data_IF_550408733384
#
_entry.id   IF_550408733384
#
_cell.length_a   1.000
_cell.length_b   1.000
_cell.length_c   1.000
_cell.angle_alpha   90.00
_cell.angle_beta   90.00
_cell.angle_gamma   90.00
#
_symmetry.space_group_name_H-M   'P 1'
#
loop_
_entity.id
_entity.type
_entity.pdbx_description
1 polymer ?
#
# COMPACT_ATOMS: atom_id res chain seq x y z
N UNK A 1 29.07 -29.70 -58.51
CA UNK A 1 29.31 -30.75 -59.56
C UNK A 1 30.39 -29.79 -60.87
N UNK A 2 31.15 -30.90 -61.19
CA UNK A 2 32.21 -29.50 -62.21
C UNK A 2 32.10 -30.04 -63.56
N UNK A 3 32.31 -29.08 -64.22
CA UNK A 3 31.75 -28.83 -66.10
C UNK A 3 33.15 -28.97 -66.86
N UNK A 4 33.31 -29.74 -67.99
CA UNK A 4 34.50 -29.95 -68.38
C UNK A 4 34.48 -28.67 -69.25
N UNK A 5 35.63 -27.34 -68.87
CA UNK A 5 35.39 -25.59 -69.14
C UNK A 5 35.92 -26.00 -71.22
N UNK A 6 36.16 -27.36 -71.72
CA UNK A 6 36.50 -27.72 -72.99
C UNK A 6 35.48 -27.97 -73.76
N UNK A 7 34.53 -28.76 -73.10
CA UNK A 7 33.87 -29.12 -73.91
C UNK A 7 31.96 -29.03 -73.72
N UNK A 8 32.22 -28.11 -72.35
CA UNK A 8 30.74 -27.95 -71.75
C UNK A 8 30.07 -28.55 -70.72
N UNK A 9 30.43 -30.01 -71.01
CA UNK A 9 29.81 -31.16 -70.95
C UNK A 9 30.43 -31.43 -69.24
N UNK A 10 29.22 -32.02 -68.61
CA UNK A 10 29.26 -32.65 -67.19
C UNK A 10 30.68 -33.58 -67.07
N UNK A 11 31.27 -33.06 -66.26
CA UNK A 11 32.56 -34.00 -65.88
C UNK A 11 31.83 -35.56 -65.25
N UNK A 12 31.89 -36.78 -65.52
CA UNK A 12 31.35 -38.20 -65.29
C UNK A 12 29.97 -38.12 -65.72
N UNK A 13 29.67 -37.21 -67.06
CA UNK A 13 28.17 -37.83 -67.29
C UNK A 13 28.80 -39.04 -68.35
N UNK A 14 27.55 -39.97 -68.80
CA UNK A 14 27.68 -41.40 -69.24
C UNK A 14 27.58 -40.66 -70.74
N UNK A 15 28.35 -41.21 -71.38
CA UNK A 15 27.97 -40.79 -73.00
C UNK A 15 27.01 -41.51 -73.81
N UNK A 16 26.42 -41.43 -74.83
CA UNK A 16 25.28 -41.74 -75.29
C UNK A 16 25.46 -43.33 -76.03
N UNK A 17 26.70 -43.91 -75.54
CA UNK A 17 26.98 -45.07 -75.73
C UNK A 17 27.14 -45.89 -74.62
N UNK A 18 26.54 -45.25 -73.25
CA UNK A 18 26.84 -46.12 -72.14
C UNK A 18 28.35 -45.96 -71.13
N UNK A 19 29.06 -45.45 -71.64
CA UNK A 19 30.23 -45.21 -71.17
C UNK A 19 30.61 -43.95 -70.57
N UNK A 20 31.02 -44.01 -69.30
CA UNK A 20 32.21 -42.98 -68.56
C UNK A 20 33.36 -42.54 -69.49
N UNK A 21 33.41 -41.30 -69.61
CA UNK A 21 34.96 -41.36 -70.73
C UNK A 21 36.01 -41.26 -68.99
N UNK A 22 37.13 -41.16 -69.58
CA UNK A 22 38.05 -41.31 -68.42
C UNK A 22 38.32 -39.62 -68.30
N UNK A 23 38.65 -39.66 -67.08
CA UNK A 23 38.49 -38.02 -66.60
C UNK A 23 39.97 -37.96 -66.10
N UNK A 24 41.05 -37.12 -66.23
CA UNK A 24 41.99 -36.84 -65.73
C UNK A 24 42.04 -35.55 -65.22
N UNK A 25 42.97 -35.23 -64.24
CA UNK A 25 43.21 -34.17 -63.48
C UNK A 25 44.45 -33.50 -63.66
N UNK A 26 44.55 -32.45 -63.47
CA UNK A 26 45.49 -31.34 -63.94
C UNK A 26 46.32 -31.30 -62.65
N UNK A 27 47.62 -30.81 -62.37
CA UNK A 27 48.54 -30.26 -61.31
C UNK A 27 47.85 -29.40 -60.06
N UNK A 28 47.12 -28.36 -61.45
CA UNK A 28 46.32 -27.46 -60.56
C UNK A 28 44.83 -28.12 -59.84
N UNK A 29 44.78 -29.31 -60.02
CA UNK A 29 43.86 -29.88 -59.54
C UNK A 29 42.49 -29.73 -60.45
N UNK A 30 42.33 -29.16 -61.69
CA UNK A 30 41.21 -29.39 -62.45
C UNK A 30 40.77 -30.60 -63.11
N UNK A 31 39.72 -30.85 -63.50
CA UNK A 31 39.02 -32.50 -64.33
C UNK A 31 38.90 -32.14 -65.32
N UNK A 32 38.70 -32.65 -66.06
CA UNK A 32 38.69 -32.63 -67.78
C UNK A 32 38.21 -33.78 -67.85
N UNK A 33 37.89 -34.20 -69.36
CA UNK A 33 37.42 -35.86 -69.71
C UNK A 33 38.86 -35.73 -70.58
N UNK A 34 40.14 -36.96 -70.66
CA UNK A 34 40.99 -37.50 -70.85
C UNK A 34 41.21 -36.47 -72.17
N UNK A 35 40.35 -37.41 -73.43
CA UNK A 35 39.75 -36.48 -74.71
C UNK A 35 40.25 -35.11 -74.89
N UNK A 36 39.59 -34.63 -73.81
CA UNK A 36 39.51 -32.92 -74.29
C UNK A 36 40.26 -32.39 -73.49
N UNK A 37 41.60 -32.73 -72.82
CA UNK A 37 42.72 -31.85 -71.85
C UNK A 37 43.43 -32.84 -72.97
N UNK A 38 43.47 -33.94 -73.41
CA UNK A 38 44.69 -34.51 -74.30
C UNK A 38 44.66 -33.33 -75.98
N UNK A 39 43.58 -33.17 -76.32
CA UNK A 39 43.83 -32.09 -77.39
C UNK A 39 44.19 -30.71 -77.50
N UNK A 40 43.67 -30.45 -75.56
CA UNK A 40 44.27 -28.95 -75.40
C UNK A 40 45.47 -28.96 -75.15
N UNK A 41 46.31 -30.17 -74.57
CA UNK A 41 47.55 -30.00 -74.17
C UNK A 41 48.61 -30.09 -75.55
N UNK A 42 48.01 -30.59 -76.73
CA UNK A 42 48.53 -30.33 -78.17
C UNK A 42 48.91 -29.57 -78.23
N UNK A 43 48.08 -28.21 -78.17
CA UNK A 43 48.39 -26.99 -78.82
C UNK A 43 48.95 -25.74 -77.62
N UNK A 44 48.64 -26.35 -75.92
CA UNK A 44 49.16 -25.16 -75.29
C UNK A 44 49.65 -26.04 -73.78
N UNK A 45 50.43 -25.97 -73.47
CA UNK A 45 50.65 -26.77 -71.99
C UNK A 45 50.59 -26.09 -71.25
N UNK A 46 49.36 -25.25 -70.67
CA UNK A 46 48.72 -24.55 -69.66
C UNK A 46 47.47 -24.99 -69.62
N UNK A 47 46.90 -25.05 -68.48
CA UNK A 47 45.58 -25.44 -67.73
C UNK A 47 44.18 -24.71 -68.68
N UNK A 48 43.36 -25.16 -68.70
CA UNK A 48 42.65 -24.09 -69.69
C UNK A 48 41.83 -23.28 -68.74
N UNK A 49 41.76 -23.52 -67.07
CA UNK A 49 40.87 -22.69 -66.33
C UNK A 49 41.92 -21.63 -65.67
N UNK A 50 42.93 -21.83 -65.37
CA UNK A 50 43.93 -21.59 -64.42
C UNK A 50 44.96 -20.85 -65.47
N UNK A 51 45.69 -21.48 -66.63
CA UNK A 51 46.38 -20.95 -67.03
C UNK A 51 47.64 -21.46 -66.64
N UNK A 52 47.92 -22.30 -65.19
CA UNK A 52 49.64 -22.91 -65.02
C UNK A 52 49.97 -23.64 -66.13
N UNK A 53 51.07 -23.68 -65.95
CA UNK A 53 51.92 -24.65 -66.75
C UNK A 53 51.75 -25.92 -66.30
N UNK A 54 51.69 -26.55 -67.00
CA UNK A 54 51.70 -28.30 -67.00
C UNK A 54 52.87 -29.02 -66.95
N UNK A 55 53.95 -29.56 -66.25
CA UNK A 55 55.49 -30.45 -66.00
C UNK A 55 54.98 -31.41 -66.46
N UNK A 56 53.85 -32.30 -65.80
CA UNK A 56 53.81 -33.68 -65.60
C UNK A 56 52.52 -34.12 -66.68
N UNK A 57 52.37 -35.08 -66.97
CA UNK A 57 51.08 -36.04 -67.57
C UNK A 57 49.79 -35.81 -66.67
N UNK A 58 48.89 -35.56 -67.30
CA UNK A 58 48.08 -35.55 -66.26
C UNK A 58 47.26 -36.54 -65.33
N UNK A 59 47.07 -37.02 -64.24
CA UNK A 59 46.51 -38.16 -63.42
C UNK A 59 45.49 -38.46 -63.78
N UNK A 60 45.07 -39.80 -64.17
CA UNK A 60 43.53 -40.34 -64.80
C UNK A 60 43.35 -40.71 -63.48
N UNK A 61 42.07 -39.81 -63.12
CA UNK A 61 41.36 -40.30 -62.15
C UNK A 61 40.42 -41.96 -62.68
N UNK A 62 40.82 -42.56 -61.07
CA UNK A 62 40.21 -44.17 -61.65
C UNK A 62 38.99 -43.66 -61.15
N UNK A 63 37.86 -44.02 -61.68
CA UNK A 63 36.27 -43.59 -61.17
C UNK A 63 36.65 -44.93 -60.49
N UNK A 64 36.45 -44.61 -58.53
CA UNK A 64 36.47 -45.64 -58.03
C UNK A 64 35.25 -46.17 -57.53
N UNK A 65 34.54 -46.03 -58.31
CA UNK A 65 32.69 -46.39 -58.47
C UNK A 65 31.60 -47.11 -59.16
N UNK A 66 32.49 -47.95 -59.75
CA UNK A 66 32.47 -48.91 -60.50
C UNK A 66 32.34 -50.52 -60.51
N UNK A 67 30.99 -50.74 -60.00
CA UNK A 67 30.98 -52.04 -58.82
C UNK A 67 31.35 -51.84 -57.44
N UNK A 68 30.46 -50.97 -56.96
CA UNK A 68 29.60 -51.27 -55.59
C UNK A 68 28.86 -52.11 -55.15
N UNK A 69 27.98 -52.46 -56.52
CA UNK A 69 26.63 -52.90 -56.56
C UNK A 69 27.34 -55.03 -56.00
N UNK A 70 28.59 -55.36 -56.43
CA UNK A 70 28.96 -57.02 -56.00
C UNK A 70 29.97 -56.26 -54.89
N UNK A 71 30.25 -55.91 -54.13
CA UNK A 71 30.75 -55.74 -52.94
C UNK A 71 30.05 -55.20 -51.30
N UNK A 72 28.72 -55.09 -51.68
CA UNK A 72 27.74 -54.93 -50.45
C UNK A 72 27.62 -56.25 -50.12
N UNK A 73 28.48 -56.96 -49.60
CA UNK A 73 28.15 -57.62 -48.68
C UNK A 73 26.73 -57.99 -47.51
N UNK A 74 26.03 -59.45 -47.59
CA UNK A 74 24.70 -58.92 -46.77
C UNK A 74 24.82 -58.46 -45.50
N UNK A 75 25.92 -58.47 -45.07
CA UNK A 75 26.36 -57.76 -43.52
C UNK A 75 25.93 -56.31 -43.57
N UNK A 76 26.08 -55.80 -44.57
CA UNK A 76 26.12 -53.79 -44.98
C UNK A 76 24.40 -53.74 -44.65
N UNK A 77 23.94 -55.24 -45.50
CA UNK A 77 22.05 -54.31 -44.93
C UNK A 77 21.44 -54.27 -43.75
N UNK A 78 22.20 -55.22 -42.95
CA UNK A 78 21.85 -55.03 -41.31
C UNK A 78 22.31 -53.48 -41.03
N UNK A 79 23.49 -53.25 -41.05
CA UNK A 79 24.28 -52.12 -40.48
C UNK A 79 23.46 -50.81 -40.92
N UNK A 80 22.90 -50.98 -42.63
CA UNK A 80 22.03 -50.19 -43.13
C UNK A 80 21.02 -49.92 -42.13
N UNK A 81 20.05 -51.23 -41.88
CA UNK A 81 19.11 -51.39 -40.96
C UNK A 81 19.58 -50.62 -39.44
N UNK A 82 20.22 -51.17 -39.23
CA UNK A 82 20.57 -50.60 -38.01
C UNK A 82 20.57 -49.03 -38.38
N UNK A 83 21.10 -48.37 -38.52
CA UNK A 83 21.08 -47.00 -39.07
C UNK A 83 19.85 -46.22 -39.14
N UNK A 84 19.40 -46.61 -39.82
CA UNK A 84 17.85 -46.51 -40.15
C UNK A 84 16.90 -46.56 -38.69
N UNK A 85 16.96 -47.31 -38.14
CA UNK A 85 16.21 -47.77 -37.17
C UNK A 85 17.21 -46.34 -35.94
N UNK A 86 18.48 -45.68 -35.68
CA UNK A 86 18.60 -45.11 -34.98
C UNK A 86 18.60 -43.86 -35.39
N UNK A 87 18.05 -43.52 -36.83
CA UNK A 87 17.98 -42.35 -37.22
C UNK A 87 16.39 -42.15 -36.70
N UNK A 88 15.39 -43.17 -37.47
CA UNK A 88 13.97 -42.73 -36.61
C UNK A 88 13.92 -43.14 -35.37
N UNK A 89 14.52 -43.28 -34.16
CA UNK A 89 14.45 -42.77 -32.84
C UNK A 89 15.51 -41.44 -32.22
N UNK A 90 16.12 -40.76 -33.51
CA UNK A 90 16.21 -39.35 -33.03
C UNK A 90 15.56 -38.27 -33.54
N UNK A 91 15.15 -38.91 -34.99
CA UNK A 91 13.98 -38.01 -35.01
C UNK A 91 12.34 -38.16 -34.31
N UNK A 92 12.54 -38.96 -33.64
CA UNK A 92 11.34 -39.50 -32.40
C UNK A 92 11.69 -38.38 -31.46
N UNK A 93 13.32 -38.63 -30.73
CA UNK A 93 13.68 -37.61 -30.00
C UNK A 93 13.82 -35.97 -30.14
N UNK A 94 13.87 -35.33 -31.54
CA UNK A 94 13.69 -34.19 -32.14
C UNK A 94 12.54 -33.61 -31.66
N UNK A 95 11.02 -34.64 -32.39
CA UNK A 95 9.74 -33.86 -32.43
C UNK A 95 9.60 -33.77 -30.68
N UNK A 96 9.85 -34.52 -29.91
CA UNK A 96 9.59 -34.32 -27.91
C UNK A 96 10.55 -33.07 -27.94
N UNK A 97 11.98 -32.94 -27.99
CA UNK A 97 12.13 -31.70 -27.47
C UNK A 97 11.60 -30.29 -28.28
N UNK A 98 11.40 -30.42 -29.83
CA UNK A 98 10.31 -29.20 -30.55
C UNK A 98 9.00 -29.03 -29.57
N UNK A 99 8.30 -30.06 -29.49
CA UNK A 99 6.74 -30.29 -28.26
C UNK A 99 7.52 -29.38 -26.90
N UNK A 100 8.81 -29.75 -26.42
CA UNK A 100 9.16 -28.97 -24.84
C UNK A 100 9.23 -28.00 -25.67
N UNK A 101 10.16 -27.05 -26.54
CA UNK A 101 10.53 -25.91 -26.90
C UNK A 101 9.16 -24.91 -26.62
N UNK A 102 8.40 -25.28 -27.86
CA UNK A 102 6.83 -24.71 -27.65
C UNK A 102 6.19 -24.57 -26.68
N UNK A 103 6.20 -25.67 -25.50
CA UNK A 103 5.48 -25.77 -24.72
C UNK A 103 6.64 -24.68 -23.83
N UNK A 104 7.82 -24.43 -23.89
CA UNK A 104 8.92 -23.13 -22.79
C UNK A 104 7.88 -21.93 -23.66
N UNK A 105 8.45 -22.15 -24.80
CA UNK A 105 7.74 -20.43 -25.29
C UNK A 105 6.61 -19.67 -24.97
N UNK A 106 5.71 -20.86 -24.94
CA UNK A 106 4.03 -20.56 -24.73
C UNK A 106 4.26 -19.72 -22.96
N UNK A 107 4.80 -21.00 -21.47
CA UNK A 107 5.14 -20.46 -20.17
C UNK A 107 5.60 -19.39 -20.84
N UNK A 108 6.86 -19.17 -21.14
CA UNK A 108 7.47 -17.75 -21.41
C UNK A 108 6.99 -16.44 -21.28
N UNK A 109 5.87 -16.81 -22.52
CA UNK A 109 4.93 -15.31 -22.88
C UNK A 109 4.04 -15.38 -21.87
N UNK A 110 3.52 -16.50 -21.00
CA UNK A 110 2.31 -16.15 -19.97
C UNK A 110 3.18 -15.66 -18.77
N UNK A 111 4.18 -15.69 -18.35
CA UNK A 111 5.26 -15.20 -17.33
C UNK A 111 5.65 -13.85 -18.26
N UNK A 112 5.66 -13.57 -19.29
CA UNK A 112 5.98 -12.21 -19.58
C UNK A 112 4.93 -11.32 -19.73
N UNK A 113 3.72 -11.74 -20.33
CA UNK A 113 2.68 -10.79 -19.39
C UNK A 113 2.00 -10.75 -17.78
N UNK A 114 2.25 -11.86 -17.33
CA UNK A 114 1.80 -11.49 -16.16
C UNK A 114 3.05 -10.45 -15.08
N UNK A 115 4.52 -10.30 -15.69
CA UNK A 115 5.49 -9.43 -15.45
C UNK A 115 5.22 -8.16 -15.87
N UNK A 116 4.67 -7.85 -16.78
CA UNK A 116 4.10 -6.49 -17.46
C UNK A 116 3.35 -6.48 -16.78
N UNK A 117 2.02 -6.95 -16.61
CA UNK A 117 0.59 -6.83 -14.90
C UNK A 117 1.26 -6.13 -13.96
N UNK A 118 2.31 -6.43 -13.07
CA UNK A 118 2.70 -6.78 -12.03
C UNK A 118 3.57 -5.31 -12.15
N UNK A 119 4.28 -5.03 -13.36
CA UNK A 119 5.02 -3.46 -13.49
C UNK A 119 3.90 -2.57 -13.56
N UNK A 120 3.07 -2.48 -14.23
CA UNK A 120 1.89 -1.71 -13.65
C UNK A 120 1.27 -1.32 -12.95
N UNK A 121 0.72 -2.10 -12.30
CA UNK A 121 0.19 -2.58 -10.74
C UNK A 121 1.18 -1.26 -10.01
N UNK A 122 2.76 -1.95 -9.80
CA UNK A 122 3.79 -1.51 -9.13
C UNK A 122 3.76 0.67 -9.58
N UNK A 123 3.64 0.63 -10.44
CA UNK A 123 3.56 2.34 -11.18
C UNK A 123 2.23 3.27 -10.90
N UNK A 124 1.19 2.33 -10.51
CA UNK A 124 -0.12 2.62 -10.11
C UNK A 124 0.31 2.90 -8.40
N UNK A 125 0.89 2.41 -7.97
CA UNK A 125 1.19 2.25 -6.27
C UNK A 125 2.33 2.83 -6.24
N UNK A 126 3.13 3.36 -7.10
CA UNK A 126 3.90 4.41 -7.04
C UNK A 126 3.18 6.04 -6.74
N UNK A 127 2.50 6.25 -7.80
CA UNK A 127 1.57 6.99 -8.09
C UNK A 127 0.17 7.52 -6.84
N UNK A 128 -0.39 6.69 -6.19
CA UNK A 128 -0.73 6.49 -5.22
C UNK A 128 -0.16 7.22 -3.69
N UNK A 129 1.28 6.65 -3.70
CA UNK A 129 2.02 7.23 -2.73
C UNK A 129 2.52 8.33 -2.79
N UNK A 130 2.59 9.02 -3.87
CA UNK A 130 2.73 10.23 -4.62
C UNK A 130 1.74 11.38 -4.13
N UNK A 131 0.15 10.90 -4.28
CA UNK A 131 -0.69 11.57 -4.05
C UNK A 131 -0.58 11.72 -2.34
N UNK A 132 -0.67 10.77 -1.69
CA UNK A 132 -0.85 10.18 0.02
C UNK A 132 0.37 11.54 0.45
N UNK A 133 1.50 11.21 0.13
CA UNK A 133 2.45 12.18 0.61
C UNK A 133 2.46 13.54 0.20
N UNK A 134 1.82 13.85 -1.13
CA UNK A 134 1.37 15.76 -0.86
C UNK A 134 0.06 16.03 -0.16
N UNK A 135 -0.67 14.92 -0.31
CA UNK A 135 -1.96 14.99 1.06
C UNK A 135 -0.99 15.14 2.35
N UNK A 136 -0.21 14.65 3.00
CA UNK A 136 0.22 14.70 4.32
C UNK A 136 0.54 16.14 4.17
N UNK A 137 1.80 16.42 3.23
CA UNK A 137 2.68 17.78 3.28
C UNK A 137 1.24 18.68 3.05
N UNK A 138 0.49 19.20 2.72
CA UNK A 138 -0.58 19.79 2.72
C UNK A 138 -1.43 19.89 4.22
N UNK A 139 -1.57 18.42 4.57
CA UNK A 139 -2.40 18.78 6.26
C UNK A 139 -1.01 19.00 6.98
N UNK A 140 0.49 19.06 7.11
CA UNK A 140 1.28 19.22 7.48
C UNK A 140 1.48 20.89 7.39
N UNK A 141 1.46 21.70 6.64
CA UNK A 141 0.88 22.76 6.43
C UNK A 141 -0.17 23.65 7.20
N UNK A 142 -1.21 22.98 6.74
CA UNK A 142 -2.48 23.28 7.86
C UNK A 142 -2.25 22.85 9.13
N UNK A 143 -1.51 22.00 9.77
CA UNK A 143 -1.47 21.91 11.25
C UNK A 143 -0.32 23.39 11.61
N UNK A 144 0.89 23.49 11.07
CA UNK A 144 1.80 25.03 11.02
C UNK A 144 0.47 25.93 11.32
N UNK A 145 -0.37 26.51 10.62
CA UNK A 145 -0.79 27.53 10.22
C UNK A 145 -1.91 27.86 11.47
N UNK A 146 -2.70 26.42 11.53
CA UNK A 146 -3.44 26.69 13.16
C UNK A 146 -2.76 26.36 14.27
N UNK A 147 -1.22 25.87 14.63
CA UNK A 147 -0.38 25.94 15.76
C UNK A 147 -0.19 27.36 15.51
N UNK A 148 -0.05 28.18 14.97
CA UNK A 148 0.94 29.36 15.03
C UNK A 148 -0.37 30.71 15.62
N UNK A 149 -1.78 30.05 14.85
CA UNK A 149 -2.46 31.12 14.72
C UNK A 149 -2.90 30.81 16.58
N UNK A 150 -2.90 29.79 17.17
CA UNK A 150 -3.33 29.73 18.52
C UNK A 150 -2.21 30.38 19.34
N UNK A 151 -0.98 30.23 19.20
CA UNK A 151 0.08 30.49 19.67
C UNK A 151 -0.40 32.57 20.27
N UNK A 152 -0.34 32.80 18.56
CA UNK A 152 -0.79 34.34 18.60
C UNK A 152 -2.30 34.52 19.39
N UNK A 153 -3.20 33.92 19.63
CA UNK A 153 -4.56 33.65 20.64
C UNK A 153 -3.94 34.03 22.16
N UNK A 154 -3.31 32.93 22.73
CA UNK A 154 -2.84 32.64 23.61
C UNK A 154 -1.57 33.56 24.50
N UNK A 155 -0.93 34.29 23.07
CA UNK A 155 -0.44 35.67 23.59
C UNK A 155 -1.29 36.79 23.51
N UNK A 156 -2.68 37.11 22.68
CA UNK A 156 -3.39 37.88 22.93
C UNK A 156 -4.31 37.84 24.53
N UNK A 157 -4.28 36.48 25.07
CA UNK A 157 -5.26 36.15 25.93
C UNK A 157 -4.25 36.50 27.42
N UNK A 158 -2.75 36.38 27.17
CA UNK A 158 -1.73 36.68 28.32
C UNK A 158 -1.72 38.36 28.28
N UNK A 159 -1.58 38.82 27.31
CA UNK A 159 -1.81 40.52 26.89
C UNK A 159 -2.88 40.96 27.85
N UNK A 160 -4.45 40.55 27.76
CA UNK A 160 -5.34 40.75 28.16
C UNK A 160 -5.46 40.60 29.59
N UNK A 161 -5.09 39.35 29.98
CA UNK A 161 -4.83 38.71 31.70
C UNK A 161 -3.61 39.88 32.17
N UNK A 162 -3.01 40.68 31.12
CA UNK A 162 -1.70 41.44 32.24
C UNK A 162 -2.55 42.87 32.30
N UNK A 163 -3.23 43.02 31.19
CA UNK A 163 -4.23 44.44 31.31
C UNK A 163 -5.11 44.46 32.54
N UNK A 164 -5.40 43.61 32.89
CA UNK A 164 -6.52 43.20 33.75
C UNK A 164 -5.75 43.21 35.09
N UNK A 165 -4.73 42.32 34.63
CA UNK A 165 -3.71 42.67 36.31
C UNK A 165 -3.55 44.30 36.63
N UNK A 166 -2.78 44.93 35.33
CA UNK A 166 -2.60 46.52 35.43
C UNK A 166 -3.65 47.18 36.12
N UNK A 167 -4.95 47.05 35.41
CA UNK A 167 -5.85 48.19 35.10
C UNK A 167 -7.00 47.67 36.64
N UNK A 168 -7.03 47.01 36.96
CA UNK A 168 -7.65 46.51 38.53
C UNK A 168 -6.98 46.51 39.69
N UNK A 169 -7.51 48.68 39.88
CA UNK A 169 -6.68 48.12 41.39
C UNK A 169 -8.11 47.86 42.55
N UNK A 170 -7.74 46.35 42.63
CA UNK A 170 -8.64 45.49 43.67
C UNK A 170 -7.86 46.28 44.82
N UNK A 171 -6.86 47.02 44.99
CA UNK A 171 -6.96 48.20 46.10
C UNK A 171 -8.31 48.97 46.47
N UNK A 172 -8.67 49.55 45.79
CA UNK A 172 -9.62 50.27 46.29
C UNK A 172 -10.92 49.75 46.22
N UNK A 173 -11.55 49.34 46.36
CA UNK A 173 -13.14 48.53 46.20
C UNK A 173 -12.81 47.59 47.81
N UNK A 174 -11.44 47.34 47.77
CA UNK A 174 -10.69 46.28 48.80
C UNK A 174 -10.73 47.36 50.36
N UNK A 175 -10.32 48.34 50.11
CA UNK A 175 -10.18 49.92 51.00
C UNK A 175 -11.40 50.61 51.52
N UNK A 176 -12.82 50.48 50.20
CA UNK A 176 -13.42 50.94 50.98
C UNK A 176 -14.54 49.97 51.19
N UNK A 177 -14.24 48.15 50.94
CA UNK A 177 -14.87 47.47 51.56
C UNK A 177 -14.76 46.98 53.03
N UNK A 178 -13.49 47.57 53.28
CA UNK A 178 -12.60 47.36 54.48
C UNK A 178 -13.70 48.59 55.06
N UNK A 179 -13.46 49.91 54.83
CA UNK A 179 -14.01 51.01 55.50
C UNK A 179 -15.07 51.07 55.69
N UNK A 180 -16.55 50.39 54.81
CA UNK A 180 -17.63 49.77 55.26
C UNK A 180 -18.05 48.65 56.29
N UNK A 181 -17.08 47.70 56.09
CA UNK A 181 -17.10 46.91 57.27
C UNK A 181 -16.37 47.54 58.77
N UNK A 182 -15.66 48.12 58.91
CA UNK A 182 -15.03 49.39 59.48
C UNK A 182 -16.45 49.95 60.39
N UNK A 183 -16.67 50.80 59.41
CA UNK A 183 -18.08 51.68 59.66
C UNK A 183 -19.07 51.06 60.03
N UNK A 184 -19.24 49.83 59.98
CA UNK A 184 -20.45 48.76 60.48
C UNK A 184 -20.20 48.48 61.83
N UNK A 185 -18.91 47.71 61.88
CA UNK A 185 -18.64 47.36 63.06
C UNK A 185 -18.64 48.30 64.32
N UNK A 186 -17.89 49.69 63.75
CA UNK A 186 -18.06 50.93 64.80
C UNK A 186 -18.93 51.98 64.73
N UNK A 187 -20.17 51.09 64.10
CA UNK A 187 -21.20 52.15 64.00
C UNK A 187 -22.03 51.64 65.51
N UNK A 188 -22.04 52.44 66.77
CA UNK A 188 -22.43 52.34 67.73
C UNK A 188 -23.93 52.41 67.78
N UNK A 189 -24.46 52.91 66.68
CA UNK A 189 -25.94 53.19 66.54
C UNK A 189 -26.32 51.62 66.75
N UNK A 190 -25.70 50.62 65.57
CA UNK A 190 -26.27 49.50 65.59
C UNK A 190 -26.11 48.83 67.19
N UNK A 191 -25.12 48.91 67.41
CA UNK A 191 -25.03 48.25 68.94
C UNK A 191 -25.48 48.53 70.23
N UNK A 192 -26.48 49.97 69.69
CA UNK A 192 -27.08 50.92 70.72
C UNK A 192 -28.93 50.22 70.29
N UNK A 193 -28.73 49.72 68.82
CA UNK A 193 -30.14 49.61 68.33
C UNK A 193 -30.77 47.95 69.04
N UNK A 194 -29.50 47.29 68.96
CA UNK A 194 -29.19 45.84 69.60
C UNK A 194 -29.77 46.20 71.11
N UNK A 195 -28.98 46.53 71.87
CA UNK A 195 -29.06 46.63 73.08
C UNK A 195 -30.41 47.28 73.39
N UNK A 196 -30.56 47.81 73.07
CA UNK A 196 -32.18 48.73 73.07
C UNK A 196 -33.52 47.62 72.59
N UNK A 197 -33.00 46.79 71.71
CA UNK A 197 -34.13 45.26 71.46
C UNK A 197 -33.96 44.60 72.20
N UNK A 198 -32.54 44.49 73.00
CA UNK A 198 -32.40 43.23 73.93
C UNK A 198 -32.93 43.93 75.41
N UNK A 199 -33.07 44.85 75.57
CA UNK A 199 -33.60 45.25 76.77
C UNK A 199 -35.11 44.96 76.28
N UNK A 200 -36.04 45.87 74.89
CA UNK A 200 -37.39 45.51 75.17
C UNK A 200 -38.05 44.42 75.11
N UNK A 201 -36.91 43.18 74.93
CA UNK A 201 -37.34 42.02 74.67
C UNK A 201 -37.26 41.50 76.42
N UNK A 202 -36.19 42.06 77.15
CA UNK A 202 -36.41 41.05 78.40
C UNK A 202 -37.46 41.70 79.36
N UNK A 203 -37.53 43.28 79.10
CA UNK A 203 -38.98 43.78 79.77
C UNK A 203 -40.37 42.97 79.54
N UNK A 204 -40.70 42.75 77.86
CA UNK A 204 -41.71 41.41 77.46
C UNK A 204 -41.68 40.37 78.12
N UNK A 205 -40.41 39.81 78.42
CA UNK A 205 -40.19 38.37 78.88
C UNK A 205 -40.79 38.42 80.55
N UNK A 206 -39.89 39.24 81.16
CA UNK A 206 -39.90 39.32 82.92
C UNK A 206 -41.81 40.13 82.77
N UNK A 207 -42.38 40.76 82.02
CA UNK A 207 -43.71 40.77 81.86
C UNK A 207 -44.42 39.56 81.88
N UNK A 208 -44.07 38.69 80.75
CA UNK A 208 -44.47 37.26 80.86
C UNK A 208 -44.53 36.41 82.13
N UNK A 209 -43.29 36.86 82.83
CA UNK A 209 -42.90 35.58 83.75
C UNK A 209 -43.66 35.80 85.26
N UNK A 210 -44.86 36.98 84.98
CA UNK A 210 -46.00 37.02 85.92
C UNK A 210 -46.93 35.94 85.80
N UNK A 211 -47.96 35.49 86.72
CA UNK A 211 -48.50 34.62 86.67
C UNK A 211 -50.18 35.29 86.58
N UNK A 212 -50.59 35.38 85.37
CA UNK A 212 -51.94 36.25 84.71
C UNK A 212 -51.97 36.97 83.40
N UNK A 213 -50.35 37.17 82.90
CA UNK A 213 -50.39 37.56 81.65
C UNK A 213 -51.13 36.96 80.44
N UNK A 214 -52.22 37.89 80.12
CA UNK A 214 -52.84 37.64 78.84
C UNK A 214 -52.40 37.91 77.26
N UNK A 215 -52.60 36.86 76.25
CA UNK A 215 -51.62 36.38 75.56
C UNK A 215 -52.15 36.42 74.56
N UNK A 216 -53.67 37.46 74.71
CA UNK A 216 -54.11 38.31 73.62
C UNK A 216 -52.74 39.66 73.56
N UNK A 217 -52.77 40.17 74.31
CA UNK A 217 -51.69 41.68 74.87
C UNK A 217 -50.80 41.34 73.98
N UNK A 218 -49.99 40.10 74.18
CA UNK A 218 -48.71 39.59 73.56
C UNK A 218 -48.90 39.91 72.13
N UNK A 219 -50.14 39.10 71.58
CA UNK A 219 -50.24 39.01 69.94
C UNK A 219 -50.39 40.71 69.37
N UNK A 220 -51.18 41.41 70.30
CA UNK A 220 -50.85 42.93 69.74
C UNK A 220 -49.64 43.88 69.88
N UNK A 221 -48.94 43.29 70.92
CA UNK A 221 -47.73 44.06 70.83
C UNK A 221 -46.57 43.10 69.95
N UNK A 222 -46.77 41.87 69.72
CA UNK A 222 -45.75 41.29 68.34
C UNK A 222 -46.24 42.20 67.07
N UNK A 223 -47.77 42.11 67.11
CA UNK A 223 -47.86 42.76 65.94
C UNK A 223 -47.75 44.15 65.64
N UNK A 224 -47.70 44.71 66.56
CA UNK A 224 -47.29 46.50 66.55
C UNK A 224 -45.50 46.64 66.01
N UNK A 225 -44.82 45.89 66.54
CA UNK A 225 -43.37 45.66 66.57
C UNK A 225 -43.26 45.21 65.32
N UNK A 226 -43.94 43.85 64.87
CA UNK A 226 -44.31 43.57 63.35
C UNK A 226 -44.31 44.86 62.27
N UNK A 227 -45.15 45.31 62.37
CA UNK A 227 -45.48 46.52 61.50
C UNK A 227 -44.38 47.81 61.74
N UNK A 228 -44.00 47.89 62.69
CA UNK A 228 -42.82 49.19 63.11
C UNK A 228 -41.49 48.64 62.30
N UNK A 229 -41.41 47.17 61.98
CA UNK A 229 -40.26 46.84 61.61
C UNK A 229 -40.29 46.24 60.04
N UNK A 230 -41.66 46.53 59.38
CA UNK A 230 -42.08 46.66 58.04
C UNK A 230 -42.08 47.55 57.38
N UNK A 231 -42.42 48.84 58.49
CA UNK A 231 -42.16 50.63 58.21
C UNK A 231 -40.88 50.43 57.91
N UNK A 232 -39.94 50.35 59.08
CA UNK A 232 -38.43 50.33 58.62
C UNK A 232 -37.78 50.09 57.48
N UNK A 233 -37.65 48.43 57.60
CA UNK A 233 -37.75 47.92 56.10
C UNK A 233 -37.92 48.91 55.05
N UNK A 234 -39.18 49.04 54.73
CA UNK A 234 -39.71 49.91 53.54
C UNK A 234 -39.22 51.35 53.53
N UNK A 235 -38.55 52.21 54.79
CA UNK A 235 -37.81 53.46 54.73
C UNK A 235 -36.64 52.92 54.21
N UNK A 236 -35.69 51.88 54.57
CA UNK A 236 -34.39 51.35 54.39
C UNK A 236 -34.44 50.90 52.70
N UNK A 237 -35.24 50.59 51.96
CA UNK A 237 -35.26 50.42 50.96
C UNK A 237 -35.63 51.33 49.88
N UNK A 238 -36.52 52.62 50.37
CA UNK A 238 -36.48 53.72 49.75
C UNK A 238 -35.15 54.92 50.27
N UNK A 239 -34.30 54.41 51.01
CA UNK A 239 -33.05 55.33 50.86
C UNK A 239 -32.33 55.52 49.58
N UNK A 240 -31.46 56.16 49.16
CA UNK A 240 -31.10 56.78 47.96
C UNK A 240 -29.64 55.39 47.84
N UNK A 241 -29.06 54.67 48.72
CA UNK A 241 -27.89 53.95 48.79
C UNK A 241 -28.82 52.72 47.39
N UNK A 242 -29.84 52.06 47.86
CA UNK A 242 -30.05 51.09 46.99
C UNK A 242 -30.72 51.25 45.32
N UNK A 243 -30.56 52.59 44.64
CA UNK A 243 -30.54 52.85 43.93
C UNK A 243 -29.08 53.12 42.69
N UNK A 244 -28.34 52.01 43.08
CA UNK A 244 -26.92 51.71 42.15
C UNK A 244 -27.55 50.62 41.28
N UNK A 245 -28.00 51.22 39.93
CA UNK A 245 -28.22 50.33 38.83
C UNK A 245 -28.36 49.23 38.58
N UNK A 246 -29.74 49.16 38.34
CA UNK A 246 -29.95 48.16 37.20
C UNK A 246 -28.90 48.74 35.57
N UNK A 247 -28.11 48.30 35.70
CA UNK A 247 -26.79 49.02 34.40
C UNK A 247 -27.67 47.59 33.28
N UNK A 248 -28.33 47.80 32.65
CA UNK A 248 -28.74 47.11 31.65
C UNK A 248 -27.32 46.54 30.89
N UNK A 249 -27.60 45.57 30.84
CA UNK A 249 -25.98 44.98 30.48
C UNK A 249 -25.37 45.42 29.87
N UNK A 250 -24.13 45.95 30.19
CA UNK A 250 -23.09 46.49 29.51
C UNK A 250 -22.80 46.45 27.89
N UNK A 251 -22.10 46.89 26.79
CA UNK A 251 -22.24 46.71 25.93
C UNK A 251 -21.38 45.52 25.24
N UNK A 252 -20.45 45.41 26.88
CA UNK A 252 -19.75 44.39 26.48
C UNK A 252 -20.45 43.22 26.46
N UNK A 253 -21.21 42.78 27.99
CA UNK A 253 -21.92 41.81 28.21
C UNK A 253 -22.97 41.24 26.69
N UNK A 254 -23.43 41.98 25.76
CA UNK A 254 -24.19 42.14 24.74
C UNK A 254 -23.74 41.93 23.62
N UNK A 255 -22.10 41.84 23.45
CA UNK A 255 -21.01 41.43 22.33
C UNK A 255 -20.46 39.98 22.90
N UNK A 256 -20.28 39.66 23.82
CA UNK A 256 -20.22 38.35 24.24
C UNK A 256 -21.32 37.52 24.30
N UNK A 257 -22.35 37.58 24.46
CA UNK A 257 -23.23 36.99 23.99
C UNK A 257 -24.09 36.61 22.68
N UNK A 258 -23.33 37.87 21.90
CA UNK A 258 -24.02 37.47 20.22
C UNK A 258 -22.49 36.73 19.55
N UNK A 259 -21.52 36.26 20.75
CA UNK A 259 -20.17 35.62 20.69
C UNK A 259 -20.30 33.66 20.55
N UNK A 260 -21.29 34.52 21.49
CA UNK A 260 -21.65 32.87 22.26
C UNK A 260 -22.64 32.29 21.00
N UNK A 261 -23.39 32.79 21.14
CA UNK A 261 -24.90 32.72 19.72
C UNK A 261 -23.89 32.38 18.25
N UNK A 262 -22.90 33.08 17.92
CA UNK A 262 -22.19 32.58 16.96
C UNK A 262 -21.39 31.57 16.84
N UNK A 263 -20.82 30.77 17.94
CA UNK A 263 -20.14 29.87 17.93
C UNK A 263 -21.16 28.80 18.46
N UNK A 264 -22.26 28.85 18.91
CA UNK A 264 -23.79 27.89 18.58
C UNK A 264 -24.16 27.28 17.44
N UNK A 265 -23.81 28.62 16.80
CA UNK A 265 -24.49 28.10 15.05
C UNK A 265 -23.42 27.74 14.00
N UNK A 266 -22.27 27.81 14.30
CA UNK A 266 -21.02 27.52 13.93
C UNK A 266 -20.32 25.49 14.32
N UNK A 267 -21.01 25.21 15.58
CA UNK A 267 -21.34 23.76 15.84
C UNK A 267 -22.47 23.50 14.91
N UNK A 268 -23.43 23.94 14.79
CA UNK A 268 -24.76 23.29 13.91
C UNK A 268 -23.72 23.20 12.82
N UNK A 269 -23.83 24.11 12.38
CA UNK A 269 -23.32 23.90 10.99
C UNK A 269 -22.31 22.40 10.37
N UNK A 270 -21.13 22.66 11.33
CA UNK A 270 -20.15 21.78 11.28
C UNK A 270 -21.07 19.81 11.50
N UNK A 271 -22.11 20.37 12.59
CA UNK A 271 -22.05 18.74 12.78
C UNK A 271 -22.90 18.43 11.44
N UNK A 272 -23.73 19.24 10.50
CA UNK A 272 -24.75 18.58 9.15
C UNK A 272 -23.29 18.75 8.28
N UNK A 273 -22.08 19.09 8.15
CA UNK A 273 -21.00 18.61 7.59
C UNK A 273 -20.95 17.08 8.04
N UNK A 274 -20.60 16.99 9.08
CA UNK A 274 -20.34 15.62 9.50
C UNK A 274 -21.34 14.49 8.91
N UNK A 275 -22.85 14.71 9.08
CA UNK A 275 -23.77 14.24 8.32
C UNK A 275 -23.79 13.92 7.24
N UNK A 276 -23.60 14.78 6.35
CA UNK A 276 -23.02 14.68 4.91
C UNK A 276 -22.10 13.67 4.50
N UNK A 277 -21.00 13.96 5.07
CA UNK A 277 -19.77 13.12 5.07
C UNK A 277 -19.98 11.47 5.15
N UNK A 278 -20.57 11.25 6.23
CA UNK A 278 -21.82 9.98 6.43
C UNK A 278 -22.06 9.26 6.16
N UNK A 279 -22.81 9.95 5.41
CA UNK A 279 -24.18 9.61 4.25
C UNK A 279 -23.16 9.69 2.75
N UNK A 280 -21.80 9.88 2.71
CA UNK A 280 -21.35 9.76 1.23
C UNK A 280 -20.46 8.31 1.82
N UNK A 281 -19.78 8.10 3.01
CA UNK A 281 -19.25 6.95 3.16
C UNK A 281 -20.09 5.63 2.84
N UNK A 282 -21.36 5.77 3.10
CA UNK A 282 -22.64 4.76 2.76
C UNK A 282 -23.35 4.33 1.71
N UNK A 283 -23.30 5.34 1.28
CA UNK A 283 -23.07 5.32 -0.69
C UNK A 283 -21.86 4.40 -0.94
N UNK A 284 -20.50 4.90 -1.20
CA UNK A 284 -19.21 4.26 -1.14
C UNK A 284 -19.09 2.85 -0.66
N UNK A 285 -20.08 2.38 0.43
CA UNK A 285 -19.85 1.14 0.86
C UNK A 285 -20.90 0.15 0.52
N UNK A 286 -22.26 0.86 -0.28
CA UNK A 286 -23.05 -0.52 -0.27
C UNK A 286 -22.72 -0.54 -1.70
N UNK A 287 -21.85 -0.17 -2.24
CA UNK A 287 -21.51 -0.80 -3.94
C UNK A 287 -21.16 -2.15 -4.00
N UNK A 288 -20.66 -2.88 -3.19
CA UNK A 288 -20.36 -4.10 -3.18
C UNK A 288 -20.95 -5.56 -3.59
N UNK A 289 -22.61 -5.85 -3.05
CA UNK A 289 -23.46 -6.90 -2.96
C UNK A 289 -24.31 -6.79 -3.60
N UNK A 290 -23.89 -7.03 -4.98
CA UNK A 290 -24.97 -8.03 -5.33
C UNK A 290 -24.68 -8.43 -6.92
N UNK A 291 -23.58 -9.76 -6.89
CA UNK A 291 -23.66 -10.38 -7.99
C UNK A 291 -22.99 -11.92 -7.50
N UNK A 292 -23.28 -12.72 -7.14
CA UNK A 292 -22.79 -14.31 -6.92
C UNK A 292 -24.09 -14.90 -6.27
N UNK A 293 -24.79 -15.77 -7.56
CA UNK A 293 -25.39 -16.88 -7.21
C UNK A 293 -25.35 -17.49 -8.00
N UNK A 294 -25.03 -18.83 -8.02
CA UNK A 294 -25.31 -20.14 -8.70
C UNK A 294 -23.65 -20.88 -8.91
N UNK A 295 -23.31 -21.68 -8.62
CA UNK A 295 -23.11 -23.20 -8.84
C UNK A 295 -23.03 -24.20 -7.56
N UNK A 296 -23.28 -25.52 -8.48
CA UNK A 296 -23.66 -26.70 -7.47
C UNK A 296 -21.71 -27.56 -6.67
N UNK A 297 -22.94 -27.73 -5.66
CA UNK A 297 -21.83 -28.62 -4.65
C UNK A 297 -22.11 -29.97 -5.26
N UNK A 298 -20.94 -30.43 -4.71
CA UNK A 298 -20.16 -32.03 -5.27
C UNK A 298 -19.51 -32.20 -3.91
N UNK A 299 -19.84 -32.91 -3.31
CA UNK A 299 -19.47 -33.87 -1.80
C UNK A 299 -18.24 -34.86 -2.48
N UNK A 300 -16.92 -34.63 -2.00
CA UNK A 300 -15.76 -35.75 -2.18
C UNK A 300 -15.30 -36.09 -0.38
N UNK A 301 -14.77 -37.31 -0.68
CA UNK A 301 -14.44 -37.93 0.64
C UNK A 301 -13.10 -37.98 0.88
N UNK A 302 -12.93 -37.72 2.19
CA UNK A 302 -11.46 -37.61 2.51
C UNK A 302 -11.14 -39.37 2.65
N UNK A 303 -9.93 -39.26 1.78
CA UNK A 303 -9.07 -40.79 1.73
C UNK A 303 -7.75 -39.93 3.06
N UNK A 304 -7.66 -41.17 4.16
CA UNK A 304 -6.40 -41.08 4.31
C UNK A 304 -5.16 -41.89 4.03
N UNK A 305 -4.33 -41.23 4.07
CA UNK A 305 -2.87 -42.25 3.82
C UNK A 305 -1.56 -42.16 4.40
N UNK A 306 -1.38 -43.10 4.47
CA UNK A 306 -0.35 -43.89 5.81
C UNK A 306 1.07 -43.14 5.22
N UNK A 307 1.95 -42.84 6.57
CA UNK A 307 3.32 -42.66 6.43
C UNK A 307 3.91 -43.99 6.26
N UNK A 308 5.08 -44.11 5.54
CA UNK A 308 5.99 -45.40 5.37
C UNK A 308 7.04 -44.91 5.75
N UNK A 309 7.43 -45.09 6.08
CA UNK A 309 9.75 -45.21 6.33
C UNK A 309 9.70 -45.86 5.50
N UNK A 310 11.15 -45.65 4.54
CA UNK A 310 11.98 -46.99 5.01
C UNK A 310 13.36 -46.33 4.79
N UNK A 311 14.46 -45.94 6.39
CA UNK A 311 15.71 -46.39 5.88
C UNK A 311 16.44 -47.28 5.74
N UNK A 312 17.63 -47.27 5.06
CA UNK A 312 18.53 -48.22 4.86
C UNK A 312 18.51 -49.07 3.89
N UNK A 313 19.72 -48.78 2.85
CA UNK A 313 20.93 -50.17 3.04
C UNK A 313 21.98 -49.18 1.98
N UNK A 314 23.16 -49.31 2.47
CA UNK A 314 24.40 -49.06 2.02
C UNK A 314 24.69 -50.33 1.03
N UNK A 315 25.82 -49.00 -0.09
CA UNK A 315 26.15 -50.60 -1.19
C UNK A 315 27.11 -49.07 -1.98
N UNK A 316 28.56 -49.58 -1.63
CA UNK A 316 29.39 -49.06 -2.64
C UNK A 316 30.10 -49.80 -3.68
N UNK A 317 29.57 -49.29 -5.40
CA UNK A 317 30.70 -49.35 -6.46
C UNK A 317 31.26 -48.51 -7.36
N UNK A 318 32.12 -47.53 -7.70
CA UNK A 318 32.43 -47.02 -8.73
C UNK A 318 32.25 -47.44 -9.96
N UNK A 319 31.94 -46.20 -10.42
CA UNK A 319 32.29 -46.29 -12.18
C UNK A 319 31.72 -45.10 -12.78
N UNK A 320 32.51 -44.37 -12.94
CA UNK A 320 32.09 -42.96 -13.81
C UNK A 320 31.57 -42.68 -15.12
N UNK A 321 30.41 -42.23 -15.61
CA UNK A 321 30.04 -41.68 -16.73
C UNK A 321 29.57 -40.44 -16.39
N UNK A 322 29.63 -39.09 -17.11
CA UNK A 322 29.15 -38.04 -16.94
C UNK A 322 27.63 -37.83 -18.32
N UNK A 323 26.57 -38.52 -17.57
CA UNK A 323 25.02 -38.19 -18.16
C UNK A 323 24.46 -37.14 -17.17
N UNK A 324 24.24 -35.67 -17.70
CA UNK A 324 23.38 -34.33 -17.36
C UNK A 324 22.33 -35.75 -17.22
N UNK A 325 21.61 -35.01 -15.53
CA UNK A 325 20.83 -35.30 -14.80
C UNK A 325 19.69 -34.44 -15.26
N UNK A 326 18.32 -35.40 -15.81
CA UNK A 326 16.85 -34.83 -15.71
C UNK A 326 16.49 -33.81 -14.75
N UNK A 327 16.21 -32.52 -14.87
CA UNK A 327 15.20 -32.11 -13.55
C UNK A 327 14.35 -32.26 -13.17
N UNK A 328 14.14 -32.34 -11.95
CA UNK A 328 12.95 -33.22 -11.20
C UNK A 328 11.83 -32.79 -11.39
N UNK A 329 11.05 -33.40 -11.99
CA UNK A 329 9.55 -32.99 -12.50
C UNK A 329 8.97 -32.81 -10.76
N UNK A 330 8.90 -31.16 -10.94
CA UNK A 330 7.90 -30.49 -10.08
C UNK A 330 6.19 -30.93 -10.20
N UNK A 331 5.81 -31.84 -9.34
CA UNK A 331 4.21 -31.77 -9.50
C UNK A 331 3.46 -30.56 -9.02
N UNK A 332 3.27 -29.91 -10.01
CA UNK A 332 1.88 -28.63 -9.97
C UNK A 332 1.05 -29.09 -9.48
N UNK A 333 0.66 -29.11 -8.04
CA UNK A 333 -0.75 -29.10 -7.22
C UNK A 333 -1.26 -27.87 -8.28
N UNK A 334 -1.92 -27.55 -8.56
CA UNK A 334 -3.02 -26.68 -9.13
C UNK A 334 -3.77 -26.43 -7.85
N UNK A 335 -3.25 -25.44 -6.82
CA UNK A 335 -4.30 -25.07 -5.65
C UNK A 335 -5.51 -23.93 -6.03
N UNK A 336 -5.97 -24.00 -5.88
CA UNK A 336 -7.56 -22.82 -6.39
C UNK A 336 -6.88 -21.98 -5.43
N UNK A 337 -7.30 -20.75 -6.08
CA UNK A 337 -7.02 -19.83 -5.40
C UNK A 337 -8.40 -19.37 -4.55
N UNK A 338 -7.85 -19.72 -3.30
CA UNK A 338 -8.46 -19.21 -1.95
C UNK A 338 -8.52 -17.25 -1.85
N UNK A 339 -9.62 -16.79 -1.75
CA UNK A 339 -9.37 -15.18 -1.72
C UNK A 339 -8.75 -15.60 0.26
N UNK A 340 -7.67 -15.79 0.38
CA UNK A 340 -7.31 -15.14 1.54
C UNK A 340 -6.39 -14.13 1.36
N UNK A 341 -7.14 -13.25 2.33
CA UNK A 341 -6.45 -11.87 2.49
C UNK A 341 -5.24 -11.54 2.46
N UNK A 342 -4.16 -10.79 2.10
CA UNK A 342 -2.89 -10.89 1.99
C UNK A 342 -2.29 -10.84 3.18
N UNK A 343 -0.89 -11.53 3.20
CA UNK A 343 -0.50 -10.28 4.66
C UNK A 343 -0.08 -9.15 5.02
N UNK A 344 -0.01 -9.08 3.91
CA UNK A 344 0.58 -7.49 4.22
C UNK A 344 -0.93 -6.24 4.53
N UNK A 345 -1.97 -6.96 5.03
CA UNK A 345 -2.77 -6.04 5.74
C UNK A 345 -2.54 -6.29 7.48
N UNK A 346 -1.60 -7.24 7.82
CA UNK A 346 -1.34 -7.64 8.71
C UNK A 346 -0.40 -6.90 9.17
N UNK A 347 0.51 -7.06 8.20
CA UNK A 347 2.03 -6.52 8.84
C UNK A 347 1.50 -4.72 8.65
N UNK A 348 0.79 -4.16 7.95
CA UNK A 348 -0.01 -2.64 8.10
C UNK A 348 -0.27 -2.67 9.57
N UNK A 349 -1.20 -3.64 10.08
CA UNK A 349 -1.42 -3.17 11.41
C UNK A 349 -0.65 -3.10 12.40
N UNK A 350 0.46 -4.15 12.45
CA UNK A 350 1.25 -4.24 13.55
C UNK A 350 2.62 -3.27 13.19
N UNK A 351 2.30 -2.21 12.08
CA UNK A 351 2.94 -0.98 11.94
C UNK A 351 2.65 0.22 12.05
N UNK A 352 1.08 -0.36 12.09
CA UNK A 352 0.30 1.22 12.76
C UNK A 352 -0.07 0.77 14.73
N UNK A 353 -0.02 -0.35 15.10
CA UNK A 353 0.16 -0.55 16.26
C UNK A 353 1.38 -0.03 17.14
N UNK A 354 2.22 -0.08 16.42
CA UNK A 354 3.61 0.19 16.78
C UNK A 354 3.78 1.70 16.56
N UNK A 355 2.92 2.45 15.60
CA UNK A 355 3.52 3.98 15.97
C UNK A 355 2.52 4.63 16.84
N UNK A 356 1.01 3.68 17.20
CA UNK A 356 0.20 4.27 17.74
C UNK A 356 0.84 4.24 19.29
N UNK A 357 2.04 3.14 19.83
CA UNK A 357 2.43 2.54 20.94
C UNK A 357 3.31 4.19 21.23
N UNK A 358 3.82 4.16 20.40
CA UNK A 358 5.51 4.92 20.30
C UNK A 358 4.52 7.00 20.90
N UNK A 359 3.47 6.63 19.88
CA UNK A 359 2.84 8.11 20.19
C UNK A 359 2.26 8.37 21.47
N UNK A 360 1.96 7.69 22.18
CA UNK A 360 1.40 7.32 23.51
C UNK A 360 2.32 7.61 24.33
N UNK A 361 3.87 6.76 24.21
CA UNK A 361 5.01 7.06 24.76
C UNK A 361 5.44 8.65 25.05
N UNK A 362 5.23 9.22 23.72
CA UNK A 362 5.55 10.69 24.03
C UNK A 362 4.62 11.65 24.33
N UNK A 363 3.68 11.38 24.50
CA UNK A 363 2.39 11.99 24.91
C UNK A 363 2.41 11.94 26.44
N UNK A 364 3.18 10.66 27.28
CA UNK A 364 3.49 10.40 28.48
C UNK A 364 4.91 10.89 29.15
N UNK A 365 5.34 11.54 28.43
CA UNK A 365 6.82 11.63 29.04
C UNK A 365 6.57 13.35 28.76
#
# INVERSE_FOLDING_TARGET
MSTCSICMELVGAIDSRGNVGQLVSTECKHIYHEACLSRWMKRSPTCPECKAEQKCKPVRLRPEVQNLEDHLLPHDLDTVAGLLAEIADVEKASGKIEAQIESVETTSESLAEECRCGEMRLENLRGCLRRTKRERQTAEEKVYTVEHDMQMKLEELRQMQDAVKMDMPLREPRSEMRQLRDNIVNNRNIDVLIRAVEVEWKQLLDTYRQPGGDLESLTMQLNELEEELQEARTKCRRSPVGKRKRVGLTAHERVMKRGLERQLSRGAEAEEDQSVLQRMRTLVSGGKENQSSQSNGAVLKRHATRVVDPSQSAGSVKDSVVVAAPLPKLKRTATEASSDPCPLEDLLGDLLEIMFHKEKEERTR
#
